data_IF_920838713104
#
_entry.id   IF_920838713104
#
_cell.length_a   1.000
_cell.length_b   1.000
_cell.length_c   1.000
_cell.angle_alpha   90.00
_cell.angle_beta   90.00
_cell.angle_gamma   90.00
#
_symmetry.space_group_name_H-M   'P 1'
#
loop_
_entity.id
_entity.type
_entity.pdbx_description
1 polymer ?
#
# COMPACT_ATOMS: atom_id res chain seq x y z
N UNK A 1 -50.28 25.94 -31.99
CA UNK A 1 -50.43 25.54 -30.66
C UNK A 1 -49.69 24.11 -30.56
N UNK A 2 -50.53 23.21 -31.16
CA UNK A 2 -49.55 21.79 -30.45
C UNK A 2 -47.88 21.73 -30.71
N UNK A 3 -47.23 22.25 -32.14
CA UNK A 3 -46.15 22.19 -32.28
C UNK A 3 -45.45 22.89 -31.28
N UNK A 4 -45.45 24.12 -30.96
CA UNK A 4 -44.67 24.60 -29.22
C UNK A 4 -45.00 24.06 -27.78
N UNK A 5 -46.24 23.25 -28.15
CA UNK A 5 -45.82 22.67 -26.93
C UNK A 5 -45.22 21.20 -26.66
N UNK A 6 -44.83 20.86 -27.91
CA UNK A 6 -43.92 19.38 -28.10
C UNK A 6 -42.23 20.38 -27.98
N UNK A 7 -42.50 21.25 -28.41
CA UNK A 7 -40.58 21.77 -28.66
C UNK A 7 -40.77 22.00 -27.24
N UNK A 8 -41.29 22.67 -26.34
CA UNK A 8 -40.97 22.83 -24.92
C UNK A 8 -41.45 21.73 -24.08
N UNK A 9 -42.12 20.85 -23.98
CA UNK A 9 -41.59 19.24 -24.01
C UNK A 9 -40.28 19.01 -24.32
N UNK A 10 -39.82 18.62 -25.53
CA UNK A 10 -38.43 18.12 -25.68
C UNK A 10 -37.33 19.01 -24.63
N UNK A 11 -37.06 20.12 -24.84
CA UNK A 11 -36.14 21.43 -24.61
C UNK A 11 -36.27 20.86 -22.73
N UNK A 12 -37.47 20.31 -22.20
CA UNK A 12 -37.13 20.07 -20.62
C UNK A 12 -36.81 18.69 -20.55
N UNK A 13 -37.38 18.04 -21.48
CA UNK A 13 -36.44 16.20 -21.12
C UNK A 13 -35.10 16.59 -21.33
N UNK A 14 -34.62 17.69 -22.51
CA UNK A 14 -33.03 17.50 -22.76
C UNK A 14 -32.22 18.18 -21.52
N UNK A 15 -32.91 19.09 -21.06
CA UNK A 15 -32.08 19.95 -19.60
C UNK A 15 -32.66 19.29 -18.41
N UNK A 16 -33.42 18.43 -17.96
CA UNK A 16 -33.46 17.19 -17.36
C UNK A 16 -32.23 16.41 -17.67
N UNK A 17 -32.04 15.76 -18.45
CA UNK A 17 -30.59 14.64 -18.85
C UNK A 17 -29.66 14.84 -18.88
N UNK A 18 -29.48 16.03 -19.51
CA UNK A 18 -28.55 17.14 -18.85
C UNK A 18 -27.90 17.22 -17.33
N UNK A 19 -28.66 17.93 -16.59
CA UNK A 19 -28.70 17.73 -15.14
C UNK A 19 -28.82 16.45 -14.94
N UNK A 20 -29.10 15.93 -14.51
CA UNK A 20 -28.94 13.98 -14.22
C UNK A 20 -27.26 13.59 -14.73
N UNK A 21 -26.91 14.00 -15.93
CA UNK A 21 -25.76 13.66 -16.00
C UNK A 21 -24.89 14.38 -15.84
N UNK A 22 -24.98 15.42 -15.19
CA UNK A 22 -23.66 16.29 -14.91
C UNK A 22 -23.66 15.75 -12.78
N UNK A 23 -25.40 15.70 -12.56
CA UNK A 23 -25.38 14.82 -11.01
C UNK A 23 -24.18 13.67 -10.65
N UNK A 24 -24.70 12.65 -12.15
CA UNK A 24 -24.01 11.55 -12.12
C UNK A 24 -22.46 11.39 -11.97
N UNK A 25 -21.91 12.77 -12.84
CA UNK A 25 -20.14 12.70 -13.15
C UNK A 25 -19.59 13.08 -12.00
N UNK A 26 -20.67 13.74 -11.19
CA UNK A 26 -20.45 14.71 -10.15
C UNK A 26 -20.48 13.72 -8.85
N UNK A 27 -20.96 13.11 -9.05
CA UNK A 27 -21.02 11.39 -7.97
C UNK A 27 -19.87 10.67 -7.70
N UNK A 28 -19.54 10.46 -8.64
CA UNK A 28 -18.36 9.85 -9.55
C UNK A 28 -17.04 9.99 -8.92
N UNK A 29 -17.10 11.57 -9.55
CA UNK A 29 -15.70 12.62 -9.08
C UNK A 29 -15.47 12.25 -7.43
N UNK A 30 -15.98 12.86 -6.57
CA UNK A 30 -16.77 12.67 -5.30
C UNK A 30 -16.17 11.22 -4.75
N UNK A 31 -16.94 10.41 -5.52
CA UNK A 31 -16.22 8.87 -4.77
C UNK A 31 -14.89 8.73 -4.86
N UNK A 32 -14.36 9.05 -6.22
CA UNK A 32 -13.44 8.78 -6.41
C UNK A 32 -12.21 9.90 -5.28
N UNK A 33 -12.34 10.60 -4.92
CA UNK A 33 -11.89 11.95 -4.36
C UNK A 33 -12.00 10.87 -2.72
N UNK A 34 -12.88 10.33 -2.04
CA UNK A 34 -13.12 9.45 -1.29
C UNK A 34 -12.91 8.13 -0.71
N UNK A 35 -12.68 7.59 -1.96
CA UNK A 35 -11.33 6.50 -2.02
C UNK A 35 -10.20 6.73 -1.90
N UNK A 36 -9.86 8.26 -2.67
CA UNK A 36 -8.13 8.64 -2.48
C UNK A 36 -7.91 8.96 -1.39
N UNK A 37 -8.85 9.58 -0.50
CA UNK A 37 -8.21 10.16 0.62
C UNK A 37 -8.45 8.76 1.97
N UNK A 38 -9.27 7.94 1.52
CA UNK A 38 -9.30 6.53 2.39
C UNK A 38 -8.13 6.00 1.99
N UNK A 39 -7.09 5.76 1.24
CA UNK A 39 -6.41 5.38 0.37
C UNK A 39 -5.11 5.85 1.40
N UNK A 40 -4.98 7.27 1.09
CA UNK A 40 -4.22 8.57 1.94
C UNK A 40 -3.52 7.67 3.28
N UNK A 41 -4.94 7.71 4.20
CA UNK A 41 -5.39 7.43 5.04
C UNK A 41 -4.70 6.01 5.55
N UNK A 42 -5.01 5.31 4.92
CA UNK A 42 -4.77 3.86 4.95
C UNK A 42 -3.54 3.33 4.98
N UNK A 43 -2.80 4.49 4.20
CA UNK A 43 -0.99 4.74 4.00
C UNK A 43 -0.18 4.75 5.09
N UNK A 44 -1.16 5.98 5.81
CA UNK A 44 -0.11 6.84 7.03
C UNK A 44 -0.53 5.66 8.24
N UNK A 45 -1.39 5.22 8.03
CA UNK A 45 -2.14 4.15 9.37
C UNK A 45 -1.00 2.90 9.77
N UNK A 46 -0.76 2.48 8.24
CA UNK A 46 0.30 1.52 8.45
C UNK A 46 2.06 2.14 8.46
N UNK A 47 2.40 2.85 7.76
CA UNK A 47 3.36 3.87 7.94
C UNK A 47 4.00 3.91 9.42
N UNK A 48 2.64 4.71 10.37
CA UNK A 48 3.04 4.66 11.65
C UNK A 48 2.32 3.34 12.40
N UNK A 49 2.92 2.29 12.14
CA UNK A 49 2.32 1.20 12.53
C UNK A 49 1.00 0.73 13.28
N UNK A 50 0.09 1.87 13.06
CA UNK A 50 -1.33 1.32 13.57
C UNK A 50 -1.97 0.06 12.81
N UNK A 51 -2.08 0.24 11.34
CA UNK A 51 -2.34 -0.84 11.12
C UNK A 51 -1.34 -2.08 11.15
N UNK A 52 -1.42 -2.94 11.61
CA UNK A 52 -0.15 -4.09 11.96
C UNK A 52 -0.56 -5.20 10.59
N UNK A 53 0.52 -5.66 10.06
CA UNK A 53 0.48 -6.72 8.56
C UNK A 53 0.44 -8.13 9.26
N UNK A 54 -0.69 -8.49 8.54
CA UNK A 54 -0.68 -10.11 8.82
C UNK A 54 0.39 -11.06 8.55
N UNK A 55 1.12 -11.62 9.01
CA UNK A 55 2.22 -12.52 8.45
C UNK A 55 1.51 -13.94 8.72
N UNK A 56 1.68 -14.36 7.20
CA UNK A 56 1.41 -16.27 6.75
C UNK A 56 1.98 -16.48 6.56
N UNK A 57 2.17 -17.91 7.31
CA UNK A 57 3.05 -19.03 6.86
C UNK A 57 2.14 -20.53 6.66
N UNK A 58 2.31 -21.36 5.78
CA UNK A 58 1.45 -22.37 5.00
C UNK A 58 -0.03 -22.62 5.69
N UNK A 59 -0.74 -20.87 4.99
CA UNK A 59 -1.74 -20.26 5.07
C UNK A 59 -1.94 -20.47 6.75
N UNK A 60 -1.29 -20.38 7.96
CA UNK A 60 -2.02 -19.81 8.77
C UNK A 60 -1.14 -18.67 9.39
N UNK A 61 -2.19 -18.08 9.76
CA UNK A 61 -1.61 -16.50 10.42
C UNK A 61 -0.62 -16.99 12.02
N UNK A 62 0.47 -16.35 12.00
CA UNK A 62 1.67 -16.52 12.49
C UNK A 62 2.00 -15.73 13.78
N UNK A 63 1.97 -14.38 13.11
CA UNK A 63 1.83 -12.78 13.66
C UNK A 63 1.49 -11.41 13.12
N UNK A 64 1.29 -10.38 13.72
CA UNK A 64 0.90 -9.51 13.14
C UNK A 64 2.33 -8.77 12.98
N UNK A 65 2.82 -7.59 12.35
CA UNK A 65 3.72 -6.75 12.67
C UNK A 65 3.41 -5.19 12.20
N UNK A 66 4.34 -4.37 12.64
CA UNK A 66 4.78 -3.10 12.44
C UNK A 66 5.21 -3.30 10.95
N UNK A 67 5.36 -2.74 9.79
CA UNK A 67 6.41 -1.88 8.74
C UNK A 67 7.39 -1.37 9.74
N UNK A 68 8.26 -1.77 8.64
CA UNK A 68 9.49 -1.26 9.82
C UNK A 68 10.28 -0.08 8.60
N UNK A 69 10.25 -0.16 7.49
CA UNK A 69 10.92 0.72 6.49
C UNK A 69 12.20 0.96 6.90
N UNK A 70 13.08 0.03 7.32
CA UNK A 70 14.67 -0.12 7.80
C UNK A 70 15.85 -0.80 6.31
N UNK A 71 14.62 -1.72 5.24
CA UNK A 71 16.00 -1.66 4.20
C UNK A 71 15.71 -1.06 3.06
N UNK A 72 14.41 -0.34 3.13
CA UNK A 72 14.56 1.21 2.29
C UNK A 72 12.98 1.94 2.13
N UNK A 73 13.33 3.00 2.23
CA UNK A 73 12.34 3.68 1.78
C UNK A 73 11.97 5.03 0.64
N UNK A 74 11.06 5.01 -0.21
CA UNK A 74 11.39 6.73 -0.88
C UNK A 74 10.24 7.33 -0.61
N UNK A 75 10.40 8.26 -0.79
CA UNK A 75 9.51 9.75 -0.64
C UNK A 75 8.90 10.75 -2.07
N UNK A 76 7.70 11.19 -1.69
CA UNK A 76 7.57 12.45 -2.87
C UNK A 76 7.60 13.42 -2.01
N UNK A 77 8.83 14.05 -1.70
CA UNK A 77 8.97 15.43 -1.01
C UNK A 77 9.00 14.95 0.55
N UNK A 78 8.09 15.14 1.66
CA UNK A 78 8.05 15.02 2.83
C UNK A 78 6.75 13.59 2.79
N UNK A 79 6.83 13.17 2.23
CA UNK A 79 5.69 12.02 2.89
C UNK A 79 6.29 10.63 2.34
N UNK A 80 6.80 9.68 2.97
CA UNK A 80 7.27 8.56 2.19
C UNK A 80 6.07 7.72 1.65
N UNK A 81 6.23 7.52 0.40
CA UNK A 81 4.75 6.95 -0.21
C UNK A 81 4.97 5.54 -0.40
N UNK A 82 5.99 4.68 -0.59
CA UNK A 82 6.71 3.10 -0.58
C UNK A 82 7.97 3.04 0.17
N UNK A 83 8.43 1.39 0.73
CA UNK A 83 9.36 1.17 1.06
C UNK A 83 9.04 -0.60 1.44
N UNK A 84 10.75 -0.93 1.83
CA UNK A 84 10.57 -2.07 2.13
C UNK A 84 11.09 -2.25 3.78
N UNK A 85 10.75 -3.29 4.50
CA UNK A 85 11.60 -3.47 6.06
C UNK A 85 11.75 -4.65 6.27
N UNK A 86 13.06 -5.00 6.86
CA UNK A 86 13.01 -6.35 7.41
C UNK A 86 12.13 -6.54 9.27
N UNK A 87 12.54 -7.67 9.66
CA UNK A 87 11.91 -7.72 11.02
C UNK A 87 11.73 -9.44 11.31
N UNK A 88 12.35 -9.90 12.01
CA UNK A 88 12.52 -10.97 12.88
C UNK A 88 11.55 -11.12 13.53
N UNK A 89 10.69 -12.08 13.81
CA UNK A 89 9.65 -12.88 14.30
C UNK A 89 10.00 -14.44 15.01
N UNK A 90 10.59 -14.91 15.84
CA UNK A 90 10.57 -16.01 17.00
C UNK A 90 11.79 -15.95 15.38
N UNK A 91 11.56 -17.31 14.84
CA UNK A 91 12.44 -17.73 13.96
C UNK A 91 12.38 -17.59 12.34
N UNK A 92 11.51 -17.08 12.10
CA UNK A 92 11.09 -16.06 11.05
C UNK A 92 11.43 -14.95 10.33
N UNK A 93 12.25 -14.78 9.31
CA UNK A 93 12.41 -13.35 8.86
C UNK A 93 10.89 -12.57 8.31
N UNK A 94 10.87 -11.64 8.05
CA UNK A 94 9.61 -11.17 7.25
C UNK A 94 9.85 -9.94 6.68
N UNK A 95 9.86 -9.87 5.85
CA UNK A 95 9.67 -8.84 4.71
C UNK A 95 8.29 -8.17 4.84
N UNK A 96 8.45 -6.54 5.12
CA UNK A 96 6.95 -6.25 5.08
C UNK A 96 7.24 -4.94 3.74
N UNK A 97 6.03 -4.68 3.63
CA UNK A 97 6.17 -3.16 2.02
C UNK A 97 5.15 -2.84 2.59
N UNK A 98 5.26 -1.78 2.40
CA UNK A 98 4.07 -0.64 2.05
C UNK A 98 4.18 -0.46 0.93
N UNK A 99 3.24 -0.37 -0.21
CA UNK A 99 2.86 -0.16 -1.59
C UNK A 99 2.50 1.32 -1.66
N UNK A 100 2.94 1.82 -3.10
CA UNK A 100 2.63 3.00 -3.59
C UNK A 100 0.93 2.74 -3.93
N UNK A 101 0.46 2.21 -3.87
CA UNK A 101 -0.46 1.46 -3.95
C UNK A 101 -1.63 1.85 -3.12
N UNK A 102 -0.90 2.02 -1.30
CA UNK A 102 -1.45 1.99 -0.33
C UNK A 102 -1.66 0.73 0.20
N UNK A 103 -1.63 0.91 1.90
CA UNK A 103 -1.70 -0.46 2.71
C UNK A 103 -0.11 -1.26 2.90
N UNK A 104 -0.49 -2.23 2.96
CA UNK A 104 0.61 -3.01 2.86
C UNK A 104 0.63 -4.87 2.91
N UNK A 105 1.90 -5.43 2.92
CA UNK A 105 2.19 -6.54 3.08
C UNK A 105 3.00 -6.91 4.04
N UNK A 106 3.17 -8.25 4.73
CA UNK A 106 4.23 -9.18 5.45
C UNK A 106 4.19 -10.22 4.74
N UNK A 107 5.52 -11.04 4.37
CA UNK A 107 5.83 -12.22 3.59
C UNK A 107 6.64 -13.18 4.95
N UNK A 108 6.78 -14.41 5.18
CA UNK A 108 7.64 -14.43 5.48
C UNK A 108 9.20 -15.19 4.21
N UNK A 109 10.48 -14.93 4.83
CA UNK A 109 11.36 -14.86 3.46
C UNK A 109 12.22 -15.80 4.04
N UNK A 110 13.04 -16.49 3.35
CA UNK A 110 14.43 -17.01 3.52
C UNK A 110 15.24 -16.63 4.44
N UNK A 111 16.00 -17.07 4.79
CA UNK A 111 17.78 -16.28 5.57
C UNK A 111 18.82 -15.95 4.36
N UNK A 112 18.97 -16.46 3.25
CA UNK A 112 19.33 -16.34 1.78
C UNK A 112 18.89 -15.22 1.18
N UNK A 113 17.38 -15.27 0.54
CA UNK A 113 16.46 -14.02 0.47
C UNK A 113 16.79 -12.84 1.16
N UNK A 114 16.88 -12.36 2.77
CA UNK A 114 16.75 -11.76 3.26
C UNK A 114 18.36 -11.24 3.39
N UNK A 115 19.36 -11.86 3.26
CA UNK A 115 20.54 -11.29 2.76
C UNK A 115 21.06 -10.70 1.57
N UNK A 116 19.91 -11.40 0.74
CA UNK A 116 19.85 -10.61 -0.94
C UNK A 116 20.25 -9.70 -0.79
N UNK A 117 18.52 -8.66 0.13
CA UNK A 117 17.76 -8.05 -0.08
C UNK A 117 18.96 -6.73 0.63
N UNK A 118 18.98 -7.00 1.47
CA UNK A 118 20.18 -6.63 2.62
C UNK A 118 21.33 -5.59 1.86
N UNK A 119 22.29 -6.67 0.62
CA UNK A 119 23.16 -6.79 0.06
C UNK A 119 23.10 -5.46 -1.65
N UNK A 120 21.54 -6.09 -1.31
CA UNK A 120 21.06 -4.97 -2.94
C UNK A 120 20.77 -3.26 -2.21
N UNK A 121 20.19 -3.40 -0.92
CA UNK A 121 20.09 -2.02 -0.43
C UNK A 121 20.76 -1.58 0.62
N UNK A 122 21.95 -2.30 0.57
CA UNK A 122 23.10 -1.81 1.12
C UNK A 122 22.93 -1.66 3.15
N UNK A 123 21.99 -2.23 3.26
CA UNK A 123 21.19 -2.28 4.31
C UNK A 123 22.05 -2.74 6.02
N UNK A 124 23.50 -3.02 5.57
CA UNK A 124 24.48 -3.89 6.34
C UNK A 124 24.30 -3.74 7.79
N UNK A 125 23.66 -2.93 8.37
CA UNK A 125 23.44 -3.37 9.66
C UNK A 125 22.15 -4.00 10.17
N UNK A 126 20.95 -3.97 9.60
CA UNK A 126 20.27 -5.57 9.66
C UNK A 126 21.11 -7.30 9.73
N UNK A 127 22.12 -7.11 9.42
CA UNK A 127 22.76 -8.39 9.33
C UNK A 127 22.86 -8.45 10.61
N UNK A 128 23.61 -7.71 11.18
CA UNK A 128 23.32 -7.93 13.13
C UNK A 128 21.97 -7.58 14.15
N UNK A 129 21.48 -7.26 13.68
CA UNK A 129 19.82 -7.12 13.98
C UNK A 129 19.40 -8.13 13.80
N UNK A 130 19.05 -8.92 12.67
CA UNK A 130 18.32 -10.21 12.19
C UNK A 130 19.38 -11.25 12.68
N UNK A 131 20.39 -11.30 13.37
CA UNK A 131 21.24 -12.21 13.76
C UNK A 131 21.72 -12.89 12.36
N UNK A 132 21.99 -12.42 10.99
CA UNK A 132 22.95 -12.88 9.95
C UNK A 132 23.73 -13.09 9.42
N UNK A 133 24.66 -12.34 10.86
CA UNK A 133 26.30 -12.64 10.25
C UNK A 133 26.96 -13.72 10.02
N UNK A 134 26.53 -15.03 11.27
CA UNK A 134 27.46 -16.26 10.67
C UNK A 134 26.89 -17.19 9.57
N UNK A 135 25.23 -16.68 8.98
CA UNK A 135 25.15 -17.34 7.84
C UNK A 135 25.38 -16.64 6.64
N UNK A 136 25.96 -15.38 7.18
CA UNK A 136 27.22 -14.73 5.71
C UNK A 136 28.48 -15.23 5.30
N UNK A 137 29.17 -15.96 6.27
CA UNK A 137 30.07 -16.45 6.26
C UNK A 137 29.98 -17.63 5.53
N UNK A 138 28.70 -18.69 6.16
CA UNK A 138 28.85 -19.59 4.95
C UNK A 138 28.43 -19.39 3.52
N UNK A 139 27.79 -18.41 3.33
CA UNK A 139 27.28 -18.25 1.88
C UNK A 139 28.89 -17.74 0.94
N UNK A 140 30.02 -17.22 1.54
CA UNK A 140 31.25 -16.70 1.13
C UNK A 140 32.28 -17.92 0.95
N UNK A 141 32.24 -18.32 2.18
CA UNK A 141 33.65 -19.69 2.45
C UNK A 141 33.52 -20.55 1.68
#
# INVERSE_FOLDING_TARGET
MKAQLVETMVKSLEEKHENELVEVVRLDELQKERQHERFLKSKREVQYGRILLPVRHNNKMIAKVAWTGNLYSYDDGDTIIGGQGLVQIGNHIVLTVLHESGGGTAKVISETEAIKEIFVWKAYHLLEELNLLDRVKDLVG
#
